data_IF_988993637424
#
_entry.id   IF_988993637424
#
_cell.length_a   1.000
_cell.length_b   1.000
_cell.length_c   1.000
_cell.angle_alpha   90.00
_cell.angle_beta   90.00
_cell.angle_gamma   90.00
#
_symmetry.space_group_name_H-M   'P 1'
#
loop_
_entity.id
_entity.type
_entity.pdbx_description
1 polymer ?
#
# COMPACT_ATOMS: atom_id res chain seq x y z
N UNK A 1 -11.98 30.68 39.37
CA UNK A 1 -11.92 29.92 37.39
C UNK A 1 -12.98 30.79 36.93
N UNK A 2 -12.58 31.12 35.87
CA UNK A 2 -12.86 32.05 34.59
C UNK A 2 -13.65 31.03 33.60
N UNK A 3 -14.85 31.22 33.12
CA UNK A 3 -16.03 30.16 32.36
C UNK A 3 -15.11 29.88 31.16
N UNK A 4 -14.24 30.43 30.74
CA UNK A 4 -12.95 29.89 29.93
C UNK A 4 -12.31 29.25 30.19
N UNK A 5 -11.45 28.81 31.58
CA UNK A 5 -11.20 27.81 31.77
C UNK A 5 -11.55 26.43 32.07
N UNK A 6 -13.15 26.27 32.11
CA UNK A 6 -13.84 25.45 32.53
C UNK A 6 -14.08 24.80 31.17
N UNK A 7 -14.60 25.92 29.92
CA UNK A 7 -14.91 24.98 28.62
C UNK A 7 -13.29 24.70 28.17
N UNK A 8 -12.03 25.13 28.53
CA UNK A 8 -11.02 24.47 27.90
C UNK A 8 -10.78 23.32 28.11
N UNK A 9 -11.08 22.74 29.58
CA UNK A 9 -11.01 21.82 30.19
C UNK A 9 -11.66 20.91 29.90
N UNK A 10 -12.82 20.76 29.42
CA UNK A 10 -13.98 20.29 28.72
C UNK A 10 -13.62 20.26 27.01
N UNK A 11 -13.18 21.05 26.49
CA UNK A 11 -13.10 20.98 25.00
C UNK A 11 -11.65 20.19 24.73
N UNK A 12 -10.84 20.45 25.58
CA UNK A 12 -9.62 20.35 24.79
C UNK A 12 -9.41 18.35 24.43
N UNK A 13 -10.21 17.91 25.93
CA UNK A 13 -10.42 16.42 25.54
C UNK A 13 -11.22 16.02 24.35
N UNK A 14 -12.43 16.50 24.38
CA UNK A 14 -13.20 16.22 23.35
C UNK A 14 -12.88 16.13 21.79
N UNK A 15 -11.68 17.48 21.77
CA UNK A 15 -11.40 17.83 20.21
C UNK A 15 -9.95 16.53 19.95
N UNK A 16 -9.41 16.19 21.26
CA UNK A 16 -8.44 14.74 21.11
C UNK A 16 -9.28 13.89 20.73
N UNK A 17 -10.16 13.11 21.49
CA UNK A 17 -10.95 11.87 21.23
C UNK A 17 -11.60 11.99 19.91
N UNK A 18 -12.44 13.27 20.05
CA UNK A 18 -13.25 13.44 18.14
C UNK A 18 -12.29 13.28 16.70
N UNK A 19 -10.84 13.62 17.12
CA UNK A 19 -9.36 13.42 15.99
C UNK A 19 -9.47 11.95 15.60
N UNK A 20 -9.04 11.80 16.83
CA UNK A 20 -8.66 10.01 17.17
C UNK A 20 -9.89 9.09 16.42
N UNK A 21 -10.87 9.67 17.15
CA UNK A 21 -12.29 8.81 16.33
C UNK A 21 -12.40 9.05 14.44
N UNK A 22 -11.87 10.41 14.20
CA UNK A 22 -11.80 10.96 12.54
C UNK A 22 -10.60 10.09 11.98
N UNK A 23 -9.58 9.41 12.27
CA UNK A 23 -8.45 8.84 12.19
C UNK A 23 -9.14 7.26 11.56
N UNK A 24 -10.22 6.77 12.37
CA UNK A 24 -10.63 5.30 12.41
C UNK A 24 -11.50 5.55 10.85
N UNK A 25 -12.85 6.46 11.38
CA UNK A 25 -13.99 6.58 10.75
C UNK A 25 -13.33 7.01 9.08
N UNK A 26 -12.06 7.83 9.00
CA UNK A 26 -11.43 8.03 7.69
C UNK A 26 -10.72 7.23 7.21
N UNK A 27 -10.48 6.19 8.22
CA UNK A 27 -8.76 5.39 7.82
C UNK A 27 -7.90 5.57 7.78
N UNK A 28 -7.21 6.86 8.36
CA UNK A 28 -6.33 7.40 8.35
C UNK A 28 -6.12 7.94 7.29
N UNK A 29 -6.56 8.64 6.19
CA UNK A 29 -6.37 9.94 5.04
C UNK A 29 -6.03 11.20 5.33
N UNK A 30 -5.89 11.65 6.21
CA UNK A 30 -5.35 12.65 6.35
C UNK A 30 -4.54 13.30 7.30
N UNK A 31 -3.32 13.43 7.44
CA UNK A 31 -2.00 13.93 8.24
C UNK A 31 -2.48 14.68 9.09
N UNK A 32 -3.58 15.58 8.61
CA UNK A 32 -4.21 16.54 9.32
C UNK A 32 -4.39 16.55 11.03
N UNK A 33 -5.31 14.97 10.89
CA UNK A 33 -6.44 14.49 11.48
C UNK A 33 -5.10 13.73 12.70
N UNK A 34 -3.90 13.32 12.28
CA UNK A 34 -3.07 12.99 13.31
C UNK A 34 -2.14 14.20 14.07
N UNK A 35 -1.89 15.37 13.02
CA UNK A 35 -1.26 16.49 13.74
C UNK A 35 -2.37 16.88 15.02
N UNK A 36 -3.71 17.36 14.55
CA UNK A 36 -4.40 17.82 15.66
C UNK A 36 -4.70 16.85 16.96
N UNK A 37 -4.52 15.46 16.15
CA UNK A 37 -4.77 14.20 17.56
C UNK A 37 -3.36 14.63 18.52
N UNK A 38 -2.55 14.83 18.23
CA UNK A 38 -0.91 14.81 18.67
C UNK A 38 -1.00 16.22 19.47
N UNK A 39 -1.33 17.05 19.12
CA UNK A 39 -1.27 18.42 19.18
C UNK A 39 -2.63 18.92 20.41
N UNK A 40 -3.51 18.06 20.56
CA UNK A 40 -4.59 18.00 21.60
C UNK A 40 -4.05 17.47 22.84
N UNK A 41 -3.82 16.31 22.52
CA UNK A 41 -2.78 15.53 23.81
C UNK A 41 -2.17 15.85 24.25
N UNK A 42 -1.16 16.69 23.59
CA UNK A 42 -0.07 17.54 23.99
C UNK A 42 -0.07 18.61 24.74
N UNK A 43 -1.27 19.47 24.96
CA UNK A 43 -1.76 20.61 25.32
C UNK A 43 -2.37 20.10 26.76
N UNK A 44 -3.44 19.00 26.46
CA UNK A 44 -3.91 17.98 27.52
C UNK A 44 -2.71 17.63 28.76
N UNK A 45 -1.68 16.71 27.86
CA UNK A 45 -0.29 16.74 29.30
C UNK A 45 0.49 17.75 29.59
N UNK A 46 0.75 18.99 28.70
CA UNK A 46 1.11 19.58 29.51
C UNK A 46 0.54 21.05 30.66
N UNK A 47 -1.11 20.81 30.21
CA UNK A 47 -1.94 21.28 31.24
C UNK A 47 -2.25 20.43 32.68
N UNK A 48 -2.10 19.02 32.25
CA UNK A 48 -2.01 18.39 33.33
C UNK A 48 -0.93 18.37 34.38
N UNK A 49 0.64 18.82 34.11
CA UNK A 49 1.61 18.43 34.27
C UNK A 49 2.24 19.76 35.12
N UNK A 50 1.47 20.58 34.88
CA UNK A 50 1.48 22.48 35.60
C UNK A 50 0.37 22.45 36.57
N UNK A 51 -0.29 23.28 37.18
CA UNK A 51 -0.88 23.95 38.29
C UNK A 51 -2.45 23.54 37.28
N UNK A 52 -2.99 22.65 36.38
CA UNK A 52 -4.19 22.11 35.95
C UNK A 52 -4.45 21.06 36.38
N UNK A 53 -6.17 20.68 36.65
CA UNK A 53 -6.52 19.26 36.91
C UNK A 53 -5.24 18.24 36.52
N UNK A 54 -5.17 17.35 37.05
CA UNK A 54 -4.18 16.17 37.40
C UNK A 54 -4.95 15.03 36.20
N UNK A 55 -6.58 14.86 36.14
CA UNK A 55 -7.45 14.41 35.19
C UNK A 55 -6.81 14.36 33.96
N UNK A 56 -6.15 15.74 33.19
CA UNK A 56 -5.91 15.99 32.16
C UNK A 56 -4.75 15.34 31.85
N UNK A 57 -3.95 14.78 32.64
CA UNK A 57 -2.41 14.12 32.43
C UNK A 57 -3.08 12.96 32.18
N UNK A 58 -3.94 12.07 32.65
CA UNK A 58 -4.65 10.75 32.43
C UNK A 58 -5.30 10.91 30.94
N UNK A 59 -6.20 11.93 30.57
CA UNK A 59 -6.90 11.91 29.69
C UNK A 59 -5.71 12.36 28.08
N UNK A 60 -5.37 13.34 28.27
CA UNK A 60 -4.07 13.40 27.44
C UNK A 60 -3.21 12.51 27.19
N UNK A 61 -3.12 11.39 28.16
CA UNK A 61 -2.25 10.29 27.78
C UNK A 61 -2.90 9.36 26.85
N UNK A 62 -4.62 8.96 27.20
CA UNK A 62 -5.18 7.94 26.62
C UNK A 62 -5.47 8.44 25.99
N UNK A 63 -5.85 9.88 24.77
CA UNK A 63 -5.86 10.24 23.71
C UNK A 63 -4.33 10.28 22.62
N UNK A 64 -3.12 10.24 23.67
CA UNK A 64 -2.44 10.01 23.04
C UNK A 64 -2.06 8.27 21.93
N UNK A 65 -2.32 7.63 23.60
CA UNK A 65 -2.61 6.24 23.34
C UNK A 65 -3.38 5.53 22.81
N UNK A 66 -5.14 6.09 22.32
CA UNK A 66 -6.12 6.09 21.35
C UNK A 66 -5.18 6.58 19.95
N UNK A 67 -4.91 7.57 19.72
CA UNK A 67 -4.71 7.96 18.41
C UNK A 67 -3.78 6.71 17.35
N UNK A 68 -2.60 6.05 18.72
CA UNK A 68 -1.83 5.40 17.96
C UNK A 68 -2.09 4.11 17.50
N UNK A 69 -3.18 3.57 19.11
CA UNK A 69 -4.20 2.06 18.15
C UNK A 69 -5.16 2.92 17.34
N UNK A 70 -5.37 3.75 17.19
CA UNK A 70 -6.30 3.96 16.14
C UNK A 70 -5.66 4.03 14.40
N UNK A 71 -4.04 4.26 14.82
CA UNK A 71 -3.58 4.15 13.56
C UNK A 71 -3.29 2.23 13.36
N UNK A 72 -2.46 1.70 14.02
CA UNK A 72 -2.30 0.48 14.24
C UNK A 72 -3.54 -0.49 13.89
N UNK A 73 -4.75 0.23 14.11
CA UNK A 73 -6.31 -0.49 13.65
C UNK A 73 -6.44 -0.14 12.08
N UNK A 74 -6.10 1.04 11.74
CA UNK A 74 -6.47 1.01 10.35
C UNK A 74 -5.50 0.93 9.17
N UNK A 75 -3.96 0.40 9.82
CA UNK A 75 -2.63 0.02 9.03
C UNK A 75 -3.46 -1.19 8.98
N UNK A 76 -3.66 -2.03 10.14
CA UNK A 76 -4.31 -3.26 10.19
C UNK A 76 -5.51 -3.66 9.40
N UNK A 77 -6.51 -3.35 9.21
CA UNK A 77 -7.59 -3.06 8.78
C UNK A 77 -7.60 -3.17 7.24
N UNK A 78 -6.36 -2.17 6.71
CA UNK A 78 -6.11 -1.94 5.52
C UNK A 78 -5.37 -2.87 4.68
N UNK A 79 -4.70 -3.71 5.16
CA UNK A 79 -3.94 -5.27 5.55
C UNK A 79 -4.88 -5.66 5.25
N UNK A 80 -5.56 -6.44 5.82
CA UNK A 80 -6.73 -7.02 5.99
C UNK A 80 -7.78 -7.28 5.06
N UNK A 81 -8.40 -5.90 4.59
CA UNK A 81 -9.25 -5.42 3.44
C UNK A 81 -8.46 -5.55 2.38
N UNK A 82 -7.35 -5.91 2.09
CA UNK A 82 -6.47 -5.74 0.53
C UNK A 82 -7.43 -6.88 0.31
N UNK A 83 -8.20 -7.60 -0.71
CA UNK A 83 -9.03 -8.65 -0.97
C UNK A 83 -7.60 -9.66 -1.90
N UNK A 84 -7.44 -11.05 -0.97
CA UNK A 84 -6.44 -11.67 -1.62
C UNK A 84 -7.18 -12.62 -2.49
N UNK A 85 -7.46 -12.79 -4.11
CA UNK A 85 -7.62 -13.75 -4.59
C UNK A 85 -7.08 -14.59 -4.91
N UNK A 86 -7.52 -15.93 -4.95
CA UNK A 86 -6.34 -17.26 -5.51
C UNK A 86 -6.49 -17.46 -6.99
N UNK A 87 -5.72 -17.71 -7.49
CA UNK A 87 -5.44 -17.13 -9.43
C UNK A 87 -5.13 -18.59 -9.36
N UNK A 88 -5.44 -19.51 -10.83
CA UNK A 88 -4.79 -20.32 -11.27
C UNK A 88 -3.27 -19.05 -12.22
N UNK A 89 -2.28 -19.60 -11.87
CA UNK A 89 -0.98 -19.08 -12.90
C UNK A 89 -1.56 -18.86 -14.12
N UNK A 90 -1.41 -19.80 -14.62
CA UNK A 90 -1.96 -20.19 -16.29
C UNK A 90 -2.60 -19.07 -16.86
N UNK A 91 -3.79 -19.36 -16.01
CA UNK A 91 -5.06 -18.69 -16.82
C UNK A 91 -5.08 -16.95 -16.29
N UNK A 92 -4.66 -16.59 -15.34
CA UNK A 92 -4.29 -15.18 -14.82
C UNK A 92 -3.53 -14.77 -15.74
N UNK A 93 -2.13 -15.57 -16.64
CA UNK A 93 -1.49 -15.14 -17.71
C UNK A 93 -1.97 -14.97 -18.57
N UNK A 94 -2.48 -15.95 -19.12
CA UNK A 94 -3.21 -15.94 -20.14
C UNK A 94 -4.42 -14.64 -20.11
N UNK A 95 -5.28 -14.28 -19.02
CA UNK A 95 -6.42 -13.20 -19.05
C UNK A 95 -5.81 -11.80 -18.98
N UNK A 96 -3.82 -12.15 -18.35
CA UNK A 96 -3.61 -10.56 -18.40
C UNK A 96 -2.93 -10.13 -20.09
N UNK A 97 -2.15 -11.12 -20.85
CA UNK A 97 -1.76 -11.18 -22.30
C UNK A 97 -3.15 -10.90 -23.28
N UNK A 98 -4.20 -11.63 -23.01
CA UNK A 98 -5.84 -10.81 -23.63
C UNK A 98 -6.31 -9.57 -23.21
N UNK A 99 -5.93 -9.13 -21.90
CA UNK A 99 -6.56 -7.41 -21.47
C UNK A 99 -5.69 -6.82 -22.37
N UNK A 100 -3.98 -7.10 -22.32
CA UNK A 100 -3.44 -6.04 -23.29
C UNK A 100 -2.83 -6.41 -24.58
N UNK A 101 -3.80 -7.15 -25.05
CA UNK A 101 -4.35 -7.62 -26.97
C UNK A 101 -5.10 -6.92 -27.55
N UNK A 102 -6.05 -7.36 -26.56
CA UNK A 102 -7.54 -6.20 -26.88
C UNK A 102 -7.49 -5.21 -27.32
N UNK A 103 -8.55 -4.98 -28.76
CA UNK A 103 -8.51 -3.64 -29.06
C UNK A 103 -9.13 -2.92 -28.44
N UNK A 104 -8.71 -1.71 -27.56
CA UNK A 104 -8.68 -0.51 -27.06
C UNK A 104 -7.88 -0.68 -25.56
N UNK A 105 -7.84 0.21 -24.94
CA UNK A 105 -7.27 0.51 -23.67
C UNK A 105 -7.51 -0.88 -23.06
N UNK A 106 -5.64 -1.47 -22.32
CA UNK A 106 -4.94 -0.37 -21.49
C UNK A 106 -3.93 0.33 -22.56
N UNK A 107 -3.59 1.50 -21.73
CA UNK A 107 -2.14 2.00 -22.80
C UNK A 107 -0.60 1.93 -22.20
N UNK A 108 -1.20 1.72 -21.05
CA UNK A 108 -0.32 1.64 -19.98
C UNK A 108 -1.04 0.58 -18.54
N UNK A 109 0.16 -0.07 -17.81
CA UNK A 109 -0.56 -1.19 -16.92
C UNK A 109 1.14 -1.19 -16.15
N UNK A 110 0.64 -1.21 -14.93
CA UNK A 110 2.28 -1.31 -13.52
C UNK A 110 1.77 -2.98 -13.11
N UNK A 111 2.81 -4.04 -13.18
CA UNK A 111 2.60 -5.10 -12.30
C UNK A 111 4.40 -5.18 -11.59
N UNK A 112 4.12 -5.84 -10.30
CA UNK A 112 4.74 -6.51 -9.63
C UNK A 112 4.67 -7.45 -8.67
N UNK A 113 5.69 -7.90 -7.94
CA UNK A 113 5.57 -9.07 -6.84
C UNK A 113 5.63 -8.17 -5.31
N UNK A 114 4.43 -8.33 -4.65
CA UNK A 114 5.05 -8.15 -3.04
C UNK A 114 5.93 -8.37 -2.40
N UNK A 115 5.98 -8.34 -1.54
CA UNK A 115 6.71 -9.00 -0.21
C UNK A 115 6.66 -10.49 0.27
N UNK A 116 5.16 -10.78 0.16
CA UNK A 116 4.53 -12.02 0.52
C UNK A 116 4.00 -13.03 -0.93
N UNK A 117 4.97 -12.33 -1.99
CA UNK A 117 4.54 -13.22 -3.09
C UNK A 117 3.64 -13.10 -4.06
N UNK A 118 2.51 -12.27 -3.33
CA UNK A 118 1.41 -11.93 -4.77
C UNK A 118 1.70 -10.92 -5.62
N UNK A 119 1.20 -11.48 -6.37
CA UNK A 119 0.93 -10.45 -7.93
C UNK A 119 0.05 -9.20 -7.71
N UNK A 120 0.33 -7.91 -8.15
CA UNK A 120 -0.60 -6.80 -8.24
C UNK A 120 -0.46 -6.28 -9.38
N UNK A 121 -1.37 -5.75 -10.24
CA UNK A 121 -1.74 -5.55 -11.58
C UNK A 121 -2.11 -4.68 -11.85
N UNK A 122 -1.99 -2.84 -12.35
CA UNK A 122 -2.58 -1.72 -12.11
C UNK A 122 -2.85 -1.19 -13.33
N UNK A 123 -4.14 -0.60 -13.93
CA UNK A 123 -4.22 -0.14 -15.16
C UNK A 123 -4.96 -1.20 -16.15
N UNK A 124 -5.82 -2.07 -15.38
CA UNK A 124 -6.57 -3.18 -15.90
C UNK A 124 -8.15 -3.11 -15.48
N UNK A 125 -8.17 -1.88 -14.54
CA UNK A 125 -9.41 -2.11 -14.04
C UNK A 125 -11.19 -1.75 -15.04
N UNK A 126 -10.79 -0.88 -15.79
CA UNK A 126 -11.48 -0.74 -16.97
C UNK A 126 -11.93 -2.43 -17.91
N UNK A 127 -11.30 -2.92 -17.50
CA UNK A 127 -11.37 -4.55 -18.21
C UNK A 127 -11.79 -6.01 -17.37
N UNK A 128 -12.15 -5.23 -16.25
CA UNK A 128 -12.57 -5.98 -15.11
C UNK A 128 -11.76 -6.91 -14.00
N UNK A 129 -10.57 -6.38 -14.46
CA UNK A 129 -9.11 -6.56 -13.25
C UNK A 129 -8.71 -5.72 -12.55
N UNK A 130 -8.92 -5.96 -10.79
CA UNK A 130 -9.27 -4.95 -10.37
C UNK A 130 -7.84 -4.71 -9.72
N UNK A 131 -7.67 -3.36 -8.34
CA UNK A 131 -6.40 -3.72 -7.75
C UNK A 131 -5.89 -4.57 -6.70
N UNK A 132 -6.57 -6.23 -7.18
CA UNK A 132 -6.15 -7.15 -6.10
C UNK A 132 -5.03 -7.07 -6.08
N UNK A 133 -4.80 -7.93 -4.69
CA UNK A 133 -3.45 -8.79 -4.59
C UNK A 133 -4.04 -10.50 -4.98
N UNK A 134 -3.20 -11.25 -6.43
CA UNK A 134 -3.66 -12.28 -6.48
C UNK A 134 -2.16 -13.14 -6.16
N UNK A 135 -3.25 -14.49 -5.32
CA UNK A 135 -1.80 -15.32 -4.78
C UNK A 135 -1.65 -16.61 -5.49
N UNK A 136 -0.80 -17.34 -6.26
CA UNK A 136 -0.78 -18.05 -7.17
C UNK A 136 -0.78 -19.50 -6.68
N UNK A 137 -1.27 -19.61 -5.56
CA UNK A 137 -1.59 -21.50 -5.23
C UNK A 137 0.06 -21.93 -5.17
N UNK A 138 1.12 -21.26 -4.99
CA UNK A 138 2.60 -22.26 -4.68
C UNK A 138 3.24 -22.24 -6.04
N UNK A 139 2.75 -21.62 -6.77
CA UNK A 139 3.66 -20.64 -8.31
C UNK A 139 4.20 -19.47 -7.72
N UNK A 140 5.42 -19.24 -8.57
CA UNK A 140 6.09 -18.31 -8.30
C UNK A 140 5.68 -17.04 -8.71
N UNK A 141 5.44 -16.27 -8.01
CA UNK A 141 4.95 -14.80 -8.80
C UNK A 141 5.77 -14.15 -9.89
N UNK A 142 7.57 -13.82 -9.39
CA UNK A 142 8.66 -13.34 -9.97
C UNK A 142 8.76 -13.96 -11.44
N UNK A 143 8.39 -15.66 -11.58
CA UNK A 143 8.53 -16.20 -12.95
C UNK A 143 7.32 -16.55 -13.45
N UNK A 144 6.06 -15.98 -12.85
CA UNK A 144 4.94 -15.29 -14.09
C UNK A 144 5.04 -14.08 -14.71
N UNK A 145 5.52 -12.84 -13.27
CA UNK A 145 6.07 -11.94 -14.19
C UNK A 145 6.88 -11.47 -14.99
N UNK A 146 8.01 -12.41 -15.00
CA UNK A 146 8.82 -12.62 -15.98
C UNK A 146 8.73 -13.46 -17.50
N UNK A 147 7.66 -14.32 -17.23
CA UNK A 147 6.92 -15.03 -18.32
C UNK A 147 6.05 -13.92 -19.13
N UNK A 148 5.31 -13.12 -18.60
CA UNK A 148 4.32 -11.82 -18.70
C UNK A 148 5.20 -10.96 -20.02
N UNK A 149 5.82 -10.74 -18.92
CA UNK A 149 6.63 -9.31 -19.40
C UNK A 149 7.34 -9.72 -20.78
N UNK A 150 7.98 -11.07 -20.72
CA UNK A 150 8.63 -11.59 -22.23
C UNK A 150 8.10 -11.65 -23.19
N UNK A 151 6.52 -12.45 -23.03
CA UNK A 151 5.54 -12.60 -23.77
C UNK A 151 4.75 -10.84 -24.13
N UNK A 152 4.74 -9.89 -23.53
CA UNK A 152 4.50 -9.13 -23.91
C UNK A 152 5.16 -7.85 -24.64
N UNK A 153 6.31 -7.29 -23.98
CA UNK A 153 6.77 -6.62 -24.16
C UNK A 153 7.73 -6.71 -25.27
N UNK A 154 8.21 -5.90 -26.53
CA UNK A 154 9.54 -6.02 -27.49
C UNK A 154 10.45 -5.84 -27.05
N UNK A 155 11.11 -5.36 -25.90
CA UNK A 155 12.32 -5.05 -24.56
C UNK A 155 12.07 -6.57 -23.40
N UNK A 156 11.09 -7.18 -24.04
CA UNK A 156 10.58 -7.78 -22.68
C UNK A 156 12.17 -8.65 -22.08
N UNK A 157 12.84 -9.28 -22.68
CA UNK A 157 13.66 -9.85 -22.39
C UNK A 157 14.78 -9.57 -21.67
N UNK A 158 15.19 -8.06 -21.92
CA UNK A 158 16.19 -7.01 -21.46
C UNK A 158 15.93 -6.72 -20.15
N UNK A 159 14.19 -5.87 -20.01
CA UNK A 159 13.79 -5.56 -19.19
C UNK A 159 13.65 -6.39 -17.76
N UNK A 160 13.65 -7.98 -18.06
CA UNK A 160 14.21 -9.21 -17.10
C UNK A 160 15.06 -9.60 -16.78
N UNK A 161 15.97 -9.68 -17.66
CA UNK A 161 17.41 -9.81 -17.11
C UNK A 161 17.91 -8.63 -16.34
N UNK A 162 17.48 -7.30 -16.65
CA UNK A 162 17.65 -6.41 -15.49
C UNK A 162 16.87 -6.27 -14.16
N UNK A 163 15.59 -6.80 -14.35
CA UNK A 163 14.69 -6.98 -13.23
C UNK A 163 15.43 -7.60 -12.07
N UNK A 164 16.00 -8.99 -12.83
CA UNK A 164 16.51 -10.04 -11.94
C UNK A 164 18.00 -9.79 -11.10
N UNK A 165 18.47 -8.44 -12.27
CA UNK A 165 19.95 -8.29 -11.78
C UNK A 165 19.52 -7.14 -10.37
N UNK A 166 18.26 -6.47 -10.44
CA UNK A 166 17.75 -5.65 -9.17
C UNK A 166 17.31 -6.78 -8.15
N UNK A 167 16.94 -7.81 -8.50
CA UNK A 167 16.25 -9.09 -7.65
C UNK A 167 17.25 -9.35 -6.68
N UNK A 168 18.53 -9.74 -7.05
CA UNK A 168 19.83 -10.27 -7.03
C UNK A 168 20.46 -9.34 -6.08
N UNK A 169 20.49 -8.01 -5.97
CA UNK A 169 20.64 -7.27 -5.11
C UNK A 169 19.73 -6.37 -3.84
N UNK A 170 18.88 -7.73 -3.92
CA UNK A 170 17.53 -7.50 -2.93
C UNK A 170 16.68 -6.36 -3.05
N UNK A 171 16.77 -5.65 -4.11
CA UNK A 171 15.83 -4.63 -4.78
C UNK A 171 14.93 -4.77 -5.76
N UNK A 172 13.30 -4.57 -4.61
CA UNK A 172 12.13 -4.98 -5.21
C UNK A 172 12.02 -3.86 -6.20
N UNK A 173 11.30 -4.23 -7.65
CA UNK A 173 10.95 -3.12 -8.25
C UNK A 173 10.12 -3.67 -9.21
N UNK A 174 8.87 -2.40 -10.02
CA UNK A 174 7.81 -2.96 -10.59
C UNK A 174 7.73 -3.26 -11.63
N UNK A 175 7.48 -3.68 -12.95
CA UNK A 175 7.29 -3.58 -14.49
C UNK A 175 6.56 -2.35 -14.67
N UNK A 176 6.42 -0.98 -15.28
CA UNK A 176 6.12 -0.64 -16.26
C UNK A 176 5.54 -0.57 -17.50
N UNK A 177 5.00 -1.37 -17.95
CA UNK A 177 4.30 -1.87 -19.46
C UNK A 177 3.73 -0.47 -20.44
N UNK A 178 3.86 -0.31 -20.98
CA UNK A 178 3.86 0.93 -22.05
C UNK A 178 3.24 0.59 -23.30
N UNK A 179 2.10 1.10 -23.76
CA UNK A 179 1.83 0.47 -25.32
C UNK A 179 2.20 1.64 -26.12
N UNK A 180 3.03 1.45 -27.15
CA UNK A 180 3.23 2.55 -28.11
C UNK A 180 1.80 3.24 -29.15
N UNK A 181 1.85 4.66 -29.33
CA UNK A 181 0.48 5.60 -29.79
C UNK A 181 0.62 4.48 -31.11
N UNK A 182 1.91 5.05 -31.55
CA UNK A 182 2.35 4.85 -33.02
C UNK A 182 2.35 3.13 -33.48
N UNK A 183 3.17 2.85 -33.16
CA UNK A 183 3.47 1.31 -33.05
C UNK A 183 2.55 0.29 -32.68
N UNK A 184 1.55 0.73 -31.46
CA UNK A 184 1.00 -0.34 -31.12
C UNK A 184 1.46 -1.41 -30.22
N UNK A 185 2.97 -1.37 -29.94
CA UNK A 185 3.77 -2.29 -29.81
C UNK A 185 3.65 -2.29 -27.93
N UNK A 186 4.21 -2.91 -27.29
CA UNK A 186 4.51 -2.65 -25.80
C UNK A 186 6.27 -2.53 -25.85
N UNK A 187 6.54 -1.84 -24.40
CA UNK A 187 7.55 -1.95 -24.04
C UNK A 187 7.75 -1.39 -22.46
N UNK A 188 8.26 -2.31 -21.82
CA UNK A 188 8.81 -2.32 -20.45
C UNK A 188 9.72 -1.45 -19.81
N UNK A 189 9.32 -1.18 -18.51
CA UNK A 189 10.48 -0.06 -17.62
C UNK A 189 10.15 -0.54 -16.31
N UNK A 190 11.35 -0.04 -15.60
CA UNK A 190 11.41 -1.16 -14.74
C UNK A 190 11.79 0.96 -13.74
N UNK A 191 10.87 0.32 -12.71
CA UNK A 191 10.22 1.68 -11.58
C UNK A 191 10.43 0.99 -9.95
N UNK A 192 11.21 1.91 -9.36
CA UNK A 192 11.43 1.01 -7.90
C UNK A 192 10.14 1.57 -7.18
N UNK A 193 9.72 0.35 -6.37
CA UNK A 193 8.73 0.06 -5.61
C UNK A 193 8.90 1.48 -4.54
N UNK A 194 7.58 2.14 -4.55
CA UNK A 194 7.21 3.13 -3.30
C UNK A 194 6.47 2.59 -1.93
N UNK A 195 7.20 1.92 -1.21
CA UNK A 195 6.60 1.48 0.30
C UNK A 195 7.60 0.55 0.67
N UNK A 196 7.42 -1.05 1.22
CA UNK A 196 8.63 -2.01 1.36
C UNK A 196 9.24 -2.25 -0.09
N UNK A 197 10.32 -2.01 0.19
CA UNK A 197 11.23 -2.29 -0.75
C UNK A 197 11.95 -3.96 -0.88
N UNK A 198 11.57 -4.36 -0.12
CA UNK A 198 12.29 -6.01 0.34
C UNK A 198 11.45 -7.09 -0.95
N UNK A 199 12.43 -7.59 -1.68
CA UNK A 199 11.75 -8.73 -2.55
C UNK A 199 11.26 -9.82 -1.72
N UNK A 200 10.14 -10.67 -2.27
CA UNK A 200 9.86 -11.83 -1.71
C UNK A 200 10.56 -12.99 -1.59
N UNK A 201 11.12 -13.26 -0.28
CA UNK A 201 12.34 -14.11 0.22
C UNK A 201 11.96 -15.97 0.09
N UNK A 202 10.97 -16.00 0.10
CA UNK A 202 10.12 -17.33 0.44
C UNK A 202 10.02 -18.07 -1.21
N UNK A 203 10.35 -17.20 -2.51
CA UNK A 203 10.06 -17.59 -3.85
C UNK A 203 10.58 -19.46 -4.05
N UNK A 204 8.99 -19.87 -4.16
CA UNK A 204 9.18 -21.29 -4.33
C UNK A 204 9.98 -22.09 -5.40
N UNK A 205 10.27 -21.17 -6.43
CA UNK A 205 11.41 -21.52 -7.43
C UNK A 205 12.78 -21.37 -6.73
N UNK A 206 14.05 -22.15 -7.67
CA UNK A 206 14.94 -21.64 -6.82
C UNK A 206 16.01 -20.41 -7.28
N UNK A 207 15.55 -19.93 -8.86
CA UNK A 207 15.86 -18.94 -9.48
C UNK A 207 15.70 -17.66 -8.71
N UNK A 208 14.56 -17.51 -7.94
CA UNK A 208 13.79 -16.29 -7.41
C UNK A 208 14.40 -16.23 -5.86
N UNK A 209 14.84 -17.55 -5.26
CA UNK A 209 14.93 -18.08 -3.63
C UNK A 209 16.29 -16.95 -3.26
N UNK A 210 16.12 -16.05 -2.64
CA UNK A 210 17.45 -15.18 -2.34
C UNK A 210 17.98 -15.08 -0.70
#
# INVERSE_FOLDING_TARGET
MGVWQTVGLVVIPVLAGWSALRIVARQGARALDYLSALFWSGVAVGLGLGDGPGWLLAAGCVTAVATVLAHLVVVAARRMNQPLVAVDPEAFRARLLAACTADGPPEALLTGVGPDGTVTVWGLEAVGIGRERHHLGGACGSCLLEEFVTGLAVNGEEAVEQYRAQLCRRANQLFLLRRGVISGDWTAELRPVQGFKAPYEYAPCRVHRH
#
